data_IF_177883669377
#
_entry.id   IF_177883669377
#
_cell.length_a   1.000
_cell.length_b   1.000
_cell.length_c   1.000
_cell.angle_alpha   90.00
_cell.angle_beta   90.00
_cell.angle_gamma   90.00
#
_symmetry.space_group_name_H-M   'P 1'
#
loop_
_entity.id
_entity.type
_entity.pdbx_description
1 polymer ?
#
# COMPACT_ATOMS: atom_id res chain seq x y z
N UNK A 1 -0.79 -15.29 -18.57
CA UNK A 1 0.76 -15.27 -18.20
C UNK A 1 1.02 -16.68 -18.01
N UNK A 2 0.52 -17.24 -16.97
CA UNK A 2 0.94 -19.02 -16.93
C UNK A 2 0.73 -19.62 -18.12
N UNK A 3 -0.75 -19.75 -18.58
CA UNK A 3 -1.51 -20.66 -19.48
C UNK A 3 -0.44 -20.38 -20.72
N UNK A 4 -0.21 -18.85 -20.85
CA UNK A 4 0.63 -18.77 -22.07
C UNK A 4 2.00 -19.18 -21.80
N UNK A 5 2.90 -19.38 -21.09
CA UNK A 5 3.43 -20.00 -20.90
C UNK A 5 4.73 -18.68 -20.22
N UNK A 6 4.69 -17.83 -20.19
CA UNK A 6 5.02 -16.60 -20.12
C UNK A 6 5.85 -15.88 -18.31
N UNK A 7 5.71 -17.45 -18.03
CA UNK A 7 6.18 -17.20 -16.36
C UNK A 7 5.94 -18.90 -15.74
N UNK A 8 6.84 -19.02 -14.97
CA UNK A 8 6.57 -20.68 -14.34
C UNK A 8 7.31 -20.51 -13.13
N UNK A 9 6.49 -21.80 -12.44
CA UNK A 9 7.51 -21.51 -10.82
C UNK A 9 8.81 -21.16 -10.56
N UNK A 10 9.07 -20.77 -9.69
CA UNK A 10 11.09 -20.20 -9.40
C UNK A 10 11.63 -19.40 -10.56
N UNK A 11 10.52 -18.57 -11.34
CA UNK A 11 10.90 -17.60 -12.24
C UNK A 11 10.50 -15.97 -11.06
N UNK A 12 11.53 -15.18 -10.99
CA UNK A 12 11.09 -13.84 -10.26
C UNK A 12 9.67 -13.25 -10.74
N UNK A 13 9.17 -12.77 -9.66
CA UNK A 13 7.54 -12.26 -10.07
C UNK A 13 7.61 -10.71 -11.08
N UNK A 14 6.61 -10.78 -11.74
CA UNK A 14 6.61 -10.04 -12.71
C UNK A 14 6.13 -8.59 -12.13
N UNK A 15 7.15 -7.36 -12.20
CA UNK A 15 7.12 -5.89 -11.91
C UNK A 15 6.10 -5.14 -12.66
N UNK A 16 4.90 -4.08 -12.11
CA UNK A 16 3.92 -4.01 -12.55
C UNK A 16 4.33 -2.55 -12.44
N UNK A 17 4.82 -1.42 -12.91
CA UNK A 17 5.02 -0.17 -12.63
C UNK A 17 3.75 0.58 -13.22
N UNK A 18 2.97 1.11 -12.50
CA UNK A 18 2.01 1.95 -13.17
C UNK A 18 1.90 3.82 -12.47
N UNK A 19 1.71 4.53 -13.10
CA UNK A 19 1.16 5.80 -12.61
C UNK A 19 -0.46 6.18 -11.80
N UNK A 20 -0.54 7.24 -11.39
CA UNK A 20 -2.05 7.27 -10.19
C UNK A 20 -3.06 7.53 -10.79
N UNK A 21 -2.84 7.65 -12.13
CA UNK A 21 -4.34 7.26 -13.33
C UNK A 21 -5.05 6.18 -12.84
N UNK A 22 -4.10 5.09 -12.68
CA UNK A 22 -5.04 3.77 -12.33
C UNK A 22 -4.70 3.79 -11.03
N UNK A 23 -6.21 2.36 -10.75
CA UNK A 23 -6.83 2.35 -9.66
C UNK A 23 -6.11 0.79 -9.11
N UNK A 24 -4.67 1.44 -8.69
CA UNK A 24 -3.70 0.25 -8.22
C UNK A 24 -3.89 -0.66 -6.85
N UNK A 25 -5.14 0.06 -5.86
CA UNK A 25 -5.79 -0.65 -4.86
C UNK A 25 -6.74 -1.69 -5.61
N UNK A 26 -7.24 -1.19 -6.19
CA UNK A 26 -8.35 -2.33 -6.81
C UNK A 26 -7.39 -3.52 -8.25
N UNK A 27 -6.42 -3.04 -8.32
CA UNK A 27 -5.52 -3.95 -9.17
C UNK A 27 -4.68 -4.80 -8.41
N UNK A 28 -4.07 -4.56 -7.36
CA UNK A 28 -3.73 -5.55 -6.36
C UNK A 28 -5.22 -6.56 -5.75
N UNK A 29 -5.95 -6.36 -5.82
CA UNK A 29 -6.42 -7.24 -5.19
C UNK A 29 -6.91 -8.08 -6.69
N UNK A 30 -7.53 -7.56 -7.41
CA UNK A 30 -7.86 -8.34 -9.05
C UNK A 30 -6.76 -9.25 -9.32
N UNK A 31 -5.51 -9.03 -8.94
CA UNK A 31 -4.22 -9.62 -9.21
C UNK A 31 -3.53 -10.34 -8.51
N UNK A 32 -4.26 -10.35 -7.16
CA UNK A 32 -3.54 -11.38 -6.04
C UNK A 32 -3.13 -12.65 -6.23
N UNK A 33 -3.81 -13.46 -7.14
CA UNK A 33 -3.48 -14.56 -7.42
C UNK A 33 -2.78 -14.95 -8.83
N UNK A 34 -2.21 -14.10 -8.92
CA UNK A 34 -0.94 -13.67 -10.21
C UNK A 34 0.73 -13.41 -9.64
N UNK A 35 1.30 -14.05 -10.08
CA UNK A 35 3.11 -13.93 -9.64
C UNK A 35 3.24 -12.37 -10.10
N UNK A 36 2.54 -11.06 -9.63
CA UNK A 36 2.99 -10.04 -10.24
C UNK A 36 2.85 -9.10 -9.09
N UNK A 37 3.89 -8.24 -9.13
CA UNK A 37 4.15 -7.01 -8.19
C UNK A 37 3.98 -5.74 -8.76
N UNK A 38 2.60 -5.37 -7.91
CA UNK A 38 2.68 -3.84 -8.46
C UNK A 38 3.16 -2.64 -7.56
N UNK A 39 4.15 -2.14 -8.21
CA UNK A 39 4.62 -0.54 -8.01
C UNK A 39 3.63 0.27 -8.33
N UNK A 40 2.93 1.21 -7.54
CA UNK A 40 1.62 2.10 -8.32
C UNK A 40 2.33 3.31 -7.40
N UNK A 41 2.20 4.46 -8.39
CA UNK A 41 2.64 6.16 -7.43
C UNK A 41 0.51 6.29 -7.28
N UNK A 42 1.07 6.44 -5.51
CA UNK A 42 -0.82 7.08 -5.16
C UNK A 42 -0.80 8.56 -5.42
N UNK A 43 -2.30 9.14 -5.85
CA UNK A 43 -2.39 10.08 -5.59
C UNK A 43 -2.52 10.83 -4.58
N UNK A 44 -1.66 12.22 -4.94
CA UNK A 44 -1.37 13.01 -3.35
C UNK A 44 -2.69 13.08 -2.56
N UNK A 45 -4.12 13.33 -3.31
CA UNK A 45 -5.75 13.52 -2.66
C UNK A 45 -6.28 12.38 -2.03
N UNK A 46 -5.41 10.98 -2.06
CA UNK A 46 -6.21 10.33 -1.78
C UNK A 46 -6.12 10.06 -0.53
N UNK A 47 -6.91 9.57 0.36
CA UNK A 47 -7.21 9.55 2.58
C UNK A 47 -7.10 7.91 2.21
N UNK A 48 -6.27 7.29 3.09
CA UNK A 48 -6.24 6.51 3.95
C UNK A 48 -6.71 6.24 5.10
N UNK A 49 -7.19 5.19 5.58
CA UNK A 49 -7.86 4.52 7.03
C UNK A 49 -6.98 3.83 7.88
N UNK A 50 -6.54 3.99 8.51
CA UNK A 50 -5.86 2.82 9.62
C UNK A 50 -6.73 1.31 9.94
N UNK A 51 -6.09 0.58 10.88
CA UNK A 51 -7.28 -0.65 11.23
C UNK A 51 -7.69 0.34 12.30
N UNK A 52 -9.10 -0.10 13.11
CA UNK A 52 -9.66 0.70 13.62
C UNK A 52 -9.25 0.48 15.46
N UNK A 53 -8.40 0.14 15.29
CA UNK A 53 -7.72 -0.55 16.47
C UNK A 53 -8.33 -1.88 17.65
N UNK A 54 -8.27 -2.10 18.64
CA UNK A 54 -8.84 -2.30 19.68
C UNK A 54 -10.44 -1.69 19.91
N UNK A 55 -11.18 -2.78 20.17
CA UNK A 55 -12.63 -2.62 20.55
C UNK A 55 -12.61 -1.69 21.74
N UNK A 56 -13.13 -0.58 21.42
CA UNK A 56 -13.48 0.80 22.26
C UNK A 56 -15.15 0.84 23.29
N UNK A 57 -15.87 -0.44 22.79
CA UNK A 57 -17.23 -0.38 23.65
C UNK A 57 -17.29 -0.59 24.88
N UNK A 58 -17.85 0.43 25.67
CA UNK A 58 -18.43 -0.20 26.46
C UNK A 58 -19.58 -0.75 27.00
N UNK A 59 -19.97 -1.17 28.35
CA UNK A 59 -20.92 -2.09 28.74
C UNK A 59 -22.35 -1.51 27.11
N UNK A 60 -22.77 -0.58 26.89
CA UNK A 60 -23.78 0.25 26.48
C UNK A 60 -23.78 -0.67 24.97
N UNK A 61 -23.06 -1.08 24.90
CA UNK A 61 -22.49 -1.44 23.37
C UNK A 61 -22.97 -0.60 22.30
N UNK A 62 -22.03 -0.77 20.73
CA UNK A 62 -22.61 -0.37 19.82
C UNK A 62 -21.73 -0.95 18.43
N UNK A 63 -21.93 -0.10 17.10
CA UNK A 63 -21.57 -0.68 16.00
C UNK A 63 -19.72 -1.25 16.16
N UNK A 64 -19.01 -1.88 15.93
CA UNK A 64 -18.13 -1.55 14.99
C UNK A 64 -17.37 -0.84 14.48
N UNK A 65 -16.68 0.43 14.97
CA UNK A 65 -15.57 1.07 13.80
C UNK A 65 -15.07 0.12 13.33
N UNK A 66 -15.04 0.55 12.00
CA UNK A 66 -14.80 0.04 10.72
C UNK A 66 -13.57 0.35 10.00
N UNK A 67 -12.95 1.48 10.75
CA UNK A 67 -11.48 2.57 10.31
C UNK A 67 -10.97 3.18 11.35
N UNK A 68 -9.94 3.28 11.72
CA UNK A 68 -9.17 3.91 12.65
C UNK A 68 -8.48 5.62 12.31
N UNK A 69 -7.61 6.13 12.77
CA UNK A 69 -6.86 7.15 11.99
C UNK A 69 -6.81 7.85 10.69
N UNK A 70 -6.88 8.49 10.52
CA UNK A 70 -7.07 8.97 9.00
C UNK A 70 -5.77 9.37 8.83
N UNK A 71 -5.00 9.22 7.47
CA UNK A 71 -3.92 9.78 6.91
C UNK A 71 -4.03 10.32 5.54
N UNK A 72 -4.52 11.44 5.22
CA UNK A 72 -4.41 12.20 4.05
C UNK A 72 -3.20 12.42 3.61
N UNK A 73 -2.37 12.10 2.11
CA UNK A 73 -1.27 12.56 1.48
C UNK A 73 -1.39 13.48 1.74
N UNK A 74 -1.80 14.45 1.26
CA UNK A 74 -2.02 15.95 0.71
C UNK A 74 -1.63 16.67 2.15
N UNK A 75 -1.84 16.25 3.35
CA UNK A 75 -1.69 16.99 4.60
C UNK A 75 -0.40 16.13 5.60
N UNK A 76 0.46 16.45 5.82
CA UNK A 76 1.71 15.77 6.75
C UNK A 76 1.08 15.48 8.10
N UNK A 77 0.01 16.48 8.70
CA UNK A 77 0.10 16.75 10.31
C UNK A 77 -1.12 15.69 10.32
N UNK A 78 -1.59 14.87 9.38
CA UNK A 78 -2.43 13.54 9.38
C UNK A 78 -1.37 12.29 9.77
N UNK A 79 -0.75 12.49 9.23
CA UNK A 79 0.41 11.48 9.10
C UNK A 79 0.83 11.11 10.45
N UNK A 80 0.85 9.66 10.68
CA UNK A 80 1.31 8.54 11.72
C UNK A 80 3.20 8.12 11.69
N UNK A 81 3.58 7.85 12.45
CA UNK A 81 4.22 7.60 12.80
C UNK A 81 4.63 6.01 11.73
N UNK A 82 5.99 6.12 10.98
CA UNK A 82 5.70 4.75 9.72
C UNK A 82 6.35 3.44 10.78
N UNK A 83 5.30 2.17 10.33
CA UNK A 83 5.71 1.46 11.18
C UNK A 83 7.10 0.85 10.27
N UNK A 84 7.60 1.00 9.38
CA UNK A 84 8.32 1.12 8.75
C UNK A 84 9.41 1.67 7.77
N UNK A 85 10.73 1.87 7.59
CA UNK A 85 11.55 3.04 7.02
C UNK A 85 12.50 1.96 6.54
N UNK A 86 12.79 2.27 5.15
CA UNK A 86 13.99 1.75 4.71
C UNK A 86 14.70 2.78 4.11
N UNK A 87 15.88 2.70 4.01
CA UNK A 87 17.02 3.61 3.47
C UNK A 87 17.84 2.62 2.55
N UNK A 88 18.09 3.18 1.29
CA UNK A 88 19.16 2.69 0.31
C UNK A 88 20.31 3.51 -0.27
N UNK A 89 21.48 3.47 -0.17
CA UNK A 89 22.51 4.31 -0.68
C UNK A 89 22.01 3.82 -2.37
N UNK A 90 22.35 5.20 -2.95
CA UNK A 90 21.82 5.06 -4.70
C UNK A 90 22.93 6.00 -4.94
N UNK A 91 23.66 5.47 -6.37
CA UNK A 91 25.11 5.45 -6.73
C UNK A 91 24.42 7.10 -7.76
N UNK A 92 23.22 7.61 -7.57
CA UNK A 92 23.00 9.12 -8.58
C UNK A 92 22.42 10.00 -7.74
N UNK A 93 21.92 9.29 -6.56
CA UNK A 93 20.50 10.72 -5.63
C UNK A 93 21.25 10.35 -4.37
N UNK A 94 22.32 9.57 -4.14
CA UNK A 94 22.31 9.72 -2.72
C UNK A 94 21.78 8.92 -1.77
N UNK A 95 21.28 9.13 -0.26
CA UNK A 95 20.31 8.11 0.25
C UNK A 95 18.87 8.36 -0.29
N UNK A 96 18.04 7.41 -0.98
CA UNK A 96 16.64 7.11 -1.02
C UNK A 96 16.21 6.32 0.63
N UNK A 97 15.15 7.33 1.30
CA UNK A 97 14.25 7.16 1.84
C UNK A 97 13.02 6.68 1.37
N UNK A 98 12.43 5.70 2.39
CA UNK A 98 10.83 5.06 1.91
C UNK A 98 10.69 4.81 3.32
N UNK A 99 9.39 5.94 3.69
CA UNK A 99 8.25 5.56 4.90
C UNK A 99 7.05 5.20 4.59
N UNK A 100 6.79 3.92 5.53
CA UNK A 100 5.28 3.43 5.32
C UNK A 100 4.73 3.54 6.65
#
# INVERSE_FOLDING_TARGET
MIRAGHWEPGNPEILIVMDSGYDVTYLSHALADLPVVLLGRLRSDRVMLRDPGPDRRGRKGGRPRRHGGVLTFAKPDTWHTPDTATAADTTRYGIAEATA
#
